data_IF_970535626935
#
_entry.id   IF_970535626935
#
_cell.length_a   1.000
_cell.length_b   1.000
_cell.length_c   1.000
_cell.angle_alpha   90.00
_cell.angle_beta   90.00
_cell.angle_gamma   90.00
#
_symmetry.space_group_name_H-M   'P 1'
#
loop_
_entity.id
_entity.type
_entity.pdbx_description
1 polymer ?
#
# COMPACT_ATOMS: atom_id res chain seq x y z
N UNK A 1 15.07 11.41 -26.84
CA UNK A 1 15.97 10.60 -26.43
C UNK A 1 16.09 10.59 -24.97
N UNK A 2 15.90 10.86 -24.08
CA UNK A 2 16.11 11.31 -22.90
C UNK A 2 17.20 10.13 -22.09
N UNK A 3 17.68 8.82 -22.08
CA UNK A 3 18.63 8.03 -21.89
C UNK A 3 18.43 7.72 -20.42
N UNK A 4 16.85 7.07 -19.78
CA UNK A 4 16.39 7.11 -18.56
C UNK A 4 16.62 5.61 -18.30
N UNK A 5 16.99 5.11 -17.64
CA UNK A 5 16.66 3.55 -16.94
C UNK A 5 15.64 2.73 -16.52
N UNK A 6 15.07 3.92 -16.05
CA UNK A 6 13.57 3.71 -15.68
C UNK A 6 12.50 4.99 -16.14
N UNK A 7 10.67 4.42 -15.90
CA UNK A 7 10.46 5.55 -15.89
C UNK A 7 9.32 5.49 -14.58
N UNK A 8 9.24 6.32 -14.02
CA UNK A 8 8.11 6.10 -12.53
C UNK A 8 6.82 7.00 -13.16
N UNK A 9 5.78 5.58 -13.24
CA UNK A 9 4.69 5.86 -13.21
C UNK A 9 4.02 6.47 -12.51
N UNK A 10 3.96 8.02 -12.41
CA UNK A 10 3.01 8.21 -11.06
C UNK A 10 1.30 9.04 -11.15
N UNK A 11 0.86 8.70 -12.87
CA UNK A 11 -0.34 10.03 -13.01
C UNK A 11 -1.46 8.86 -12.25
N UNK A 12 -1.03 7.71 -12.24
CA UNK A 12 -2.72 7.61 -11.82
C UNK A 12 -3.51 6.33 -13.13
N UNK A 13 -3.30 6.91 -13.77
CA UNK A 13 -3.75 6.48 -15.25
C UNK A 13 -3.15 4.78 -15.42
N UNK A 14 -2.41 4.86 -16.03
CA UNK A 14 -1.28 3.98 -17.16
C UNK A 14 -1.14 2.65 -15.51
N UNK A 15 -2.18 2.10 -14.82
CA UNK A 15 -1.79 1.27 -13.40
C UNK A 15 -2.08 -0.43 -14.29
N UNK A 16 -1.94 -0.53 -15.37
CA UNK A 16 -2.39 -1.95 -15.44
C UNK A 16 -0.90 -2.64 -16.69
N UNK A 17 -0.60 -3.25 -17.15
CA UNK A 17 0.42 -3.94 -18.11
C UNK A 17 0.08 -3.03 -19.36
N UNK A 18 -0.87 -3.25 -20.08
CA UNK A 18 -1.22 -2.97 -21.26
C UNK A 18 -0.82 -1.61 -21.48
N UNK A 19 -1.05 -0.70 -20.26
CA UNK A 19 -1.18 0.58 -20.52
C UNK A 19 0.47 1.56 -20.28
N UNK A 20 1.14 0.51 -19.13
CA UNK A 20 2.03 1.05 -18.95
C UNK A 20 3.09 0.46 -19.77
N UNK A 21 2.89 -0.36 -20.82
CA UNK A 21 3.41 -0.78 -22.00
C UNK A 21 3.63 0.94 -22.65
N UNK A 22 3.21 1.31 -23.19
CA UNK A 22 3.27 2.64 -23.77
C UNK A 22 4.42 3.22 -23.24
N UNK A 23 4.80 3.70 -22.05
CA UNK A 23 6.19 3.67 -21.88
C UNK A 23 7.41 2.92 -22.23
N UNK A 24 6.78 1.54 -22.20
CA UNK A 24 8.19 0.76 -23.01
C UNK A 24 8.50 0.95 -24.60
N UNK A 25 7.14 0.55 -24.96
CA UNK A 25 6.88 1.21 -26.32
C UNK A 25 7.77 2.60 -27.18
N UNK A 26 7.65 3.60 -26.06
CA UNK A 26 8.61 4.96 -26.45
C UNK A 26 10.06 4.58 -25.70
N UNK A 27 10.32 3.50 -25.74
CA UNK A 27 11.55 3.93 -25.18
C UNK A 27 12.36 3.60 -23.84
N UNK A 28 11.26 3.09 -22.79
CA UNK A 28 12.10 2.84 -21.39
C UNK A 28 12.43 1.25 -21.11
N UNK A 29 13.31 1.37 -20.65
CA UNK A 29 13.65 0.08 -20.33
C UNK A 29 12.69 -0.59 -18.94
N UNK A 30 12.45 -0.10 -18.19
CA UNK A 30 11.35 -0.02 -17.18
C UNK A 30 10.55 0.78 -16.72
N UNK A 31 9.51 0.04 -16.31
CA UNK A 31 7.99 0.98 -15.56
C UNK A 31 7.82 0.73 -14.10
N UNK A 32 8.10 1.59 -13.38
CA UNK A 32 7.62 1.46 -11.59
C UNK A 32 6.45 2.03 -11.77
N UNK A 33 5.14 1.29 -11.51
CA UNK A 33 3.84 1.91 -11.24
C UNK A 33 3.64 2.27 -9.79
N UNK A 34 3.27 3.20 -9.47
CA UNK A 34 3.33 4.37 -8.00
C UNK A 34 2.00 4.05 -7.62
N UNK A 35 1.03 2.98 -7.78
CA UNK A 35 0.07 2.82 -7.40
C UNK A 35 -0.46 1.28 -7.88
N UNK A 36 -1.35 0.67 -6.80
CA UNK A 36 -2.02 -0.75 -7.03
C UNK A 36 -2.26 -1.11 -8.37
N UNK A 37 -1.31 -2.19 -9.18
CA UNK A 37 -2.23 -2.69 -10.22
C UNK A 37 -2.87 -3.93 -10.25
N UNK A 38 -4.01 -4.49 -11.18
CA UNK A 38 -4.22 -5.47 -11.33
C UNK A 38 -3.54 -6.74 -12.16
N UNK A 39 -2.67 -6.46 -12.56
CA UNK A 39 -2.24 -7.68 -13.12
C UNK A 39 -0.72 -7.47 -13.37
N UNK A 40 0.33 -5.71 -13.20
CA UNK A 40 1.55 -6.32 -13.15
C UNK A 40 2.27 -6.80 -11.89
N UNK A 41 3.05 -6.96 -11.76
CA UNK A 41 3.46 -8.06 -10.14
C UNK A 41 3.50 -7.05 -9.30
N UNK A 42 3.55 -6.96 -8.45
CA UNK A 42 3.56 -6.04 -7.02
C UNK A 42 4.52 -6.46 -5.95
N UNK A 43 5.45 -5.15 -5.63
CA UNK A 43 6.48 -5.50 -4.52
C UNK A 43 6.51 -4.08 -3.87
N UNK A 44 6.61 -4.64 -2.54
CA UNK A 44 6.76 -4.20 -1.12
C UNK A 44 8.71 -4.09 -0.24
N UNK A 45 8.88 -3.04 -0.40
CA UNK A 45 10.18 -3.42 0.14
C UNK A 45 10.36 -3.93 1.66
N UNK A 46 11.67 -4.45 1.80
CA UNK A 46 10.94 -5.57 3.03
C UNK A 46 10.11 -6.53 3.26
N UNK A 47 9.47 -6.81 2.53
CA UNK A 47 8.12 -7.38 2.35
C UNK A 47 8.86 -8.90 1.11
N UNK A 48 8.41 -8.46 0.30
CA UNK A 48 8.77 -9.61 -1.22
C UNK A 48 9.58 -9.06 -2.49
N UNK A 49 10.50 -8.04 -1.36
CA UNK A 49 11.42 -7.00 -2.47
C UNK A 49 12.48 -8.38 -3.26
N UNK A 50 12.97 -9.09 -2.32
CA UNK A 50 13.68 -10.47 -2.63
C UNK A 50 13.25 -11.38 -3.83
N UNK A 51 12.23 -11.20 -3.94
CA UNK A 51 11.38 -12.23 -5.27
C UNK A 51 11.43 -11.39 -6.26
N UNK A 52 11.91 -10.50 -6.80
CA UNK A 52 11.84 -9.29 -7.98
C UNK A 52 12.23 -9.73 -9.30
N UNK A 53 11.52 -10.27 -10.29
CA UNK A 53 12.27 -10.64 -11.27
C UNK A 53 12.94 -9.75 -12.38
N UNK A 54 14.19 -10.18 -12.52
CA UNK A 54 14.88 -9.33 -13.67
C UNK A 54 14.17 -8.60 -14.86
N UNK A 55 13.56 -10.13 -15.06
CA UNK A 55 12.38 -9.90 -16.78
C UNK A 55 11.04 -9.04 -16.36
N UNK A 56 11.07 -8.73 -15.26
CA UNK A 56 9.82 -8.06 -15.20
C UNK A 56 9.97 -6.25 -15.39
N UNK A 57 9.46 -6.07 -16.45
CA UNK A 57 9.93 -4.84 -16.85
C UNK A 57 8.82 -3.61 -16.31
N UNK A 58 7.61 -4.15 -16.21
CA UNK A 58 6.70 -3.29 -15.19
C UNK A 58 6.36 -3.40 -14.30
N UNK A 59 6.59 -3.26 -13.20
CA UNK A 59 5.90 -3.68 -11.70
C UNK A 59 5.66 -2.55 -11.05
N UNK A 60 4.15 -2.97 -9.87
CA UNK A 60 3.90 -2.64 -9.35
C UNK A 60 4.69 -1.99 -7.82
N UNK A 61 4.56 -0.45 -7.34
CA UNK A 61 5.20 -0.31 -6.05
C UNK A 61 3.90 -0.43 -4.79
N UNK A 62 2.70 -0.89 -5.20
CA UNK A 62 1.71 -1.31 -4.63
C UNK A 62 1.10 0.16 -3.92
N UNK A 63 -0.24 0.67 -3.10
CA UNK A 63 -0.19 1.54 -2.55
C UNK A 63 0.20 2.40 -1.36
N UNK A 64 0.09 3.19 -0.93
CA UNK A 64 0.46 3.63 0.70
C UNK A 64 0.16 3.17 1.79
N UNK A 65 -1.03 2.80 1.54
CA UNK A 65 -2.12 2.44 2.81
C UNK A 65 -1.13 0.35 2.60
N UNK A 66 -0.79 -0.55 1.70
CA UNK A 66 -0.35 -1.56 1.65
C UNK A 66 1.50 -1.60 2.09
N UNK A 67 2.32 -0.32 1.58
CA UNK A 67 3.60 -0.48 1.81
C UNK A 67 3.67 0.11 3.83
N UNK A 68 2.15 0.60 4.18
CA UNK A 68 2.29 0.94 5.88
C UNK A 68 2.14 -0.10 6.25
N UNK A 69 1.05 -1.31 5.85
CA UNK A 69 0.71 -2.66 6.50
C UNK A 69 1.39 -3.69 6.42
N UNK A 70 1.94 -3.91 5.14
CA UNK A 70 2.43 -5.02 4.64
C UNK A 70 3.56 -5.48 5.58
N UNK A 71 4.99 -4.68 6.02
CA UNK A 71 5.99 -4.98 6.76
C UNK A 71 5.46 -4.86 8.15
N UNK A 72 4.66 -4.31 8.90
CA UNK A 72 4.48 -4.88 10.61
C UNK A 72 3.97 -6.24 10.44
N UNK A 73 2.75 -6.21 9.53
CA UNK A 73 2.01 -7.47 9.71
C UNK A 73 2.94 -8.69 9.24
N UNK A 74 3.86 -8.87 8.44
CA UNK A 74 4.89 -9.66 8.10
C UNK A 74 5.48 -9.96 9.40
N UNK A 75 6.47 -9.16 9.92
CA UNK A 75 6.92 -9.25 11.47
C UNK A 75 5.79 -10.19 12.10
N UNK A 76 4.46 -9.52 12.11
CA UNK A 76 4.14 -10.63 13.29
C UNK A 76 3.53 -11.97 12.95
N UNK A 77 3.30 -11.83 11.59
CA UNK A 77 2.93 -13.20 10.62
C UNK A 77 4.02 -14.04 10.97
N UNK A 78 5.32 -13.51 10.20
CA UNK A 78 6.74 -14.57 10.31
C UNK A 78 6.91 -15.01 11.99
N UNK A 79 6.74 -14.17 13.29
CA UNK A 79 7.27 -14.72 14.18
C UNK A 79 6.26 -15.57 15.30
N UNK A 80 5.04 -14.83 14.89
CA UNK A 80 4.07 -15.31 16.09
C UNK A 80 2.87 -16.35 15.17
N UNK A 81 2.90 -16.00 13.78
CA UNK A 81 1.85 -16.68 12.90
C UNK A 81 0.32 -15.33 13.27
N UNK A 82 -0.46 -15.03 11.89
CA UNK A 82 -1.38 -14.13 12.20
C UNK A 82 -2.58 -15.20 11.48
N UNK A 83 -3.83 -15.29 12.51
CA UNK A 83 -4.94 -16.16 12.41
C UNK A 83 -6.39 -15.22 11.71
N UNK A 84 -6.22 -14.20 12.53
CA UNK A 84 -7.44 -13.37 12.01
C UNK A 84 -6.77 -11.80 11.82
N UNK A 85 -7.06 -11.02 10.91
CA UNK A 85 -6.61 -9.44 11.20
C UNK A 85 -7.41 -8.22 10.51
N UNK A 86 -7.63 -7.51 11.40
CA UNK A 86 -8.62 -6.03 10.84
C UNK A 86 -8.27 -4.94 10.26
N UNK A 87 -7.76 -4.11 9.49
CA UNK A 87 -7.10 -2.86 9.49
C UNK A 87 -8.05 -2.16 9.00
N UNK A 88 -7.87 -0.98 9.95
CA UNK A 88 -8.95 0.60 9.64
C UNK A 88 -7.70 1.61 9.51
N UNK A 89 -7.55 1.76 8.08
CA UNK A 89 -7.25 2.93 7.56
C UNK A 89 -7.99 4.38 7.88
N UNK A 90 -6.98 4.98 8.65
CA UNK A 90 -7.64 7.08 8.59
C UNK A 90 -6.82 7.71 7.75
N UNK A 91 -7.30 7.66 6.92
CA UNK A 91 -6.61 8.33 5.73
C UNK A 91 -6.80 10.05 5.21
N UNK A 92 -6.14 10.71 5.07
CA UNK A 92 -5.75 12.32 4.58
C UNK A 92 -6.66 12.08 3.41
N UNK A 93 -6.89 13.29 2.71
CA UNK A 93 -7.65 13.38 1.80
C UNK A 93 -6.83 13.18 0.16
N UNK A 94 -7.38 12.76 -0.61
CA UNK A 94 -6.95 12.53 -1.87
C UNK A 94 -7.58 13.70 -3.10
N UNK A 95 -6.89 13.55 -4.05
CA UNK A 95 -7.36 14.54 -5.21
C UNK A 95 -8.41 14.06 -5.94
N UNK A 96 -8.28 12.54 -5.99
CA UNK A 96 -9.95 12.06 -6.15
C UNK A 96 -11.49 12.74 -5.32
N UNK A 97 -11.58 12.92 -4.40
CA UNK A 97 -12.32 13.63 -3.39
C UNK A 97 -12.44 14.60 -4.19
N UNK A 98 -14.12 15.25 -3.75
CA UNK A 98 -14.50 16.31 -3.70
C UNK A 98 -14.47 17.52 -3.00
N UNK A 99 -14.18 18.84 -3.59
CA UNK A 99 -13.63 19.50 -1.84
C UNK A 99 -15.40 19.94 -1.83
N UNK A 100 -16.72 20.23 -2.62
CA UNK A 100 -17.71 20.07 -2.01
C UNK A 100 -19.08 19.01 -2.68
N UNK A 101 -19.78 18.94 -2.12
CA UNK A 101 -21.11 17.64 -2.22
C UNK A 101 -21.40 17.83 -3.68
N UNK A 102 -20.90 16.47 -3.92
CA UNK A 102 -21.53 16.90 -5.70
C UNK A 102 -21.61 15.10 -5.69
N UNK A 103 -22.49 14.85 -7.05
CA UNK A 103 -23.06 13.08 -7.21
C UNK A 103 -21.82 12.18 -8.10
N UNK A 104 -21.66 10.99 -6.89
CA UNK A 104 -20.71 10.83 -7.23
C UNK A 104 -20.44 9.03 -8.21
N UNK A 105 -20.08 8.71 -9.61
CA UNK A 105 -20.19 7.21 -10.14
C UNK A 105 -19.94 6.37 -9.36
N UNK A 106 -18.76 6.32 -8.20
CA UNK A 106 -18.39 4.88 -7.73
C UNK A 106 -19.27 4.81 -6.39
N UNK A 107 -19.24 5.21 -5.49
CA UNK A 107 -19.80 4.83 -4.30
C UNK A 107 -20.60 6.73 -3.48
N UNK A 108 -21.63 6.88 -3.36
CA UNK A 108 -22.73 8.01 -2.97
C UNK A 108 -21.49 8.52 -1.69
N UNK A 109 -21.12 7.79 -0.75
CA UNK A 109 -20.50 8.20 0.25
C UNK A 109 -19.20 9.11 -0.01
N UNK A 110 -18.55 9.10 -1.41
CA UNK A 110 -17.49 9.65 -1.87
C UNK A 110 -17.72 10.41 -2.83
N UNK A 111 -19.07 11.14 -2.80
CA UNK A 111 -19.54 12.47 -3.43
C UNK A 111 -19.66 13.45 -2.22
N UNK A 112 -19.17 12.92 -0.98
CA UNK A 112 -19.30 13.97 0.17
C UNK A 112 -18.05 14.86 0.47
N UNK A 113 -18.19 16.15 0.40
CA UNK A 113 -17.06 17.10 0.40
C UNK A 113 -15.91 16.51 1.41
N UNK A 114 -14.47 16.21 0.69
CA UNK A 114 -13.44 15.69 1.56
C UNK A 114 -13.14 16.74 3.02
N UNK A 115 -13.32 18.07 3.00
CA UNK A 115 -12.73 19.32 3.55
C UNK A 115 -13.27 19.35 5.11
N UNK A 116 -14.98 18.73 5.61
CA UNK A 116 -15.91 18.42 6.53
C UNK A 116 -16.40 17.36 6.63
N UNK A 117 -16.22 16.35 6.20
CA UNK A 117 -16.58 15.32 6.76
C UNK A 117 -15.37 13.78 6.73
N UNK A 118 -16.08 13.20 7.63
CA UNK A 118 -15.45 11.71 7.85
C UNK A 118 -15.98 10.48 6.99
N UNK A 119 -15.93 10.33 5.97
CA UNK A 119 -16.19 9.96 5.22
C UNK A 119 -15.48 7.85 5.00
N UNK A 120 -16.61 6.86 5.36
CA UNK A 120 -16.14 5.56 5.04
C UNK A 120 -16.11 5.57 3.56
N UNK A 121 -15.28 4.14 3.28
CA UNK A 121 -14.81 4.07 1.87
C UNK A 121 -13.63 2.66 1.86
N UNK A 122 -14.42 2.10 0.66
CA UNK A 122 -13.31 0.25 0.84
C UNK A 122 -12.10 1.24 0.34
N UNK A 123 -11.18 -0.29 0.89
CA UNK A 123 -10.15 -0.26 0.76
C UNK A 123 -9.47 -1.41 0.21
N UNK A 124 -8.66 -1.72 -0.94
CA UNK A 124 -8.07 -2.66 -1.73
C UNK A 124 -6.83 -3.14 -1.04
N UNK A 125 -6.65 -2.40 -0.08
CA UNK A 125 -5.00 -2.46 0.80
C UNK A 125 -4.92 -3.87 1.17
N UNK A 126 -6.09 -4.48 2.14
CA UNK A 126 -5.64 -5.57 2.68
C UNK A 126 -5.71 -7.10 1.51
N UNK A 127 -6.88 -6.65 0.60
CA UNK A 127 -6.61 -7.78 -0.73
C UNK A 127 -4.66 -7.87 -1.41
N UNK A 128 -4.45 -6.20 -1.18
CA UNK A 128 -2.86 -6.45 -1.93
C UNK A 128 -2.02 -6.86 -1.26
N UNK A 129 -2.15 -6.66 0.46
CA UNK A 129 -1.06 -7.53 0.84
C UNK A 129 -1.16 -8.72 1.13
N UNK A 130 -2.42 -9.75 0.72
CA UNK A 130 -2.36 -10.88 0.42
C UNK A 130 -1.32 -11.59 -0.76
N UNK A 131 -1.32 -10.29 -1.96
CA UNK A 131 -0.66 -10.66 -2.94
C UNK A 131 0.82 -10.57 -2.59
N UNK A 132 1.36 -10.04 -1.55
CA UNK A 132 2.82 -9.58 -1.96
C UNK A 132 3.12 -10.84 -0.02
N UNK A 133 2.08 -11.33 0.89
CA UNK A 133 2.04 -12.04 1.75
C UNK A 133 0.70 -13.31 1.52
N UNK A 134 1.25 -14.18 0.60
CA UNK A 134 -0.08 -14.99 0.37
C UNK A 134 -0.29 -15.78 1.59
N UNK A 135 0.43 -15.92 2.52
CA UNK A 135 -0.25 -16.61 3.84
C UNK A 135 -1.21 -15.90 4.47
N UNK A 136 -1.44 -14.65 4.32
CA UNK A 136 -2.38 -14.20 4.78
C UNK A 136 -4.11 -13.89 4.14
N UNK A 137 -3.87 -15.31 2.54
CA UNK A 137 -5.13 -14.78 2.04
C UNK A 137 -6.41 -15.57 3.24
N UNK A 138 -7.52 -14.71 3.10
CA UNK A 138 -8.50 -15.33 3.85
C UNK A 138 -8.70 -14.43 5.30
N UNK A 139 -6.96 -13.92 5.88
CA UNK A 139 -7.10 -13.54 7.16
C UNK A 139 -7.53 -12.59 7.17
N UNK A 140 -7.32 -11.35 6.17
CA UNK A 140 -7.26 -9.98 6.70
C UNK A 140 -8.18 -9.46 5.81
N UNK A 141 -8.65 -8.48 6.46
CA UNK A 141 -10.05 -7.28 5.97
C UNK A 141 -9.74 -6.08 6.47
N UNK A 142 -10.40 -5.09 5.84
CA UNK A 142 -10.18 -3.57 5.93
C UNK A 142 -10.87 -2.78 5.73
N UNK A 143 -11.08 -1.80 6.47
CA UNK A 143 -11.84 -0.35 5.51
C UNK A 143 -11.16 0.68 6.01
N UNK A 144 -11.68 2.12 5.13
CA UNK A 144 -11.04 3.08 5.05
C UNK A 144 -11.95 4.58 6.04
N UNK A 145 -11.49 5.13 6.42
CA UNK A 145 -12.30 6.28 6.62
C UNK A 145 -11.34 7.86 6.20
N UNK A 146 -11.92 8.39 5.17
CA UNK A 146 -11.00 9.69 4.83
C UNK A 146 -11.57 10.97 5.78
N UNK A 147 -10.51 11.38 5.86
CA UNK A 147 -10.94 12.80 7.08
C UNK A 147 -10.17 13.81 6.48
N UNK A 148 -10.44 15.05 6.67
CA UNK A 148 -10.06 16.28 6.42
C UNK A 148 -8.64 16.83 6.87
N UNK A 149 -8.03 16.05 6.70
CA UNK A 149 -6.67 16.52 6.84
C UNK A 149 -5.91 16.04 5.38
N UNK A 150 -4.80 17.48 5.31
CA UNK A 150 -4.32 17.20 4.00
C UNK A 150 -3.05 16.47 4.26
N UNK A 151 -2.40 15.90 4.56
CA UNK A 151 -1.13 14.90 4.94
C UNK A 151 -1.62 13.94 6.06
N UNK A 152 -0.82 13.00 5.97
CA UNK A 152 -0.79 11.80 6.58
C UNK A 152 -1.62 11.18 7.37
N UNK A 153 -1.81 9.45 6.62
CA UNK A 153 -2.46 8.88 7.47
C UNK A 153 -2.37 7.38 8.38
N UNK A 154 -2.77 7.00 8.92
CA UNK A 154 -2.94 6.04 10.35
C UNK A 154 -3.37 5.08 9.84
N UNK A 155 -2.45 3.74 9.95
CA UNK A 155 -3.12 2.14 10.20
C UNK A 155 -3.28 2.00 11.50
N UNK A 156 -4.51 1.54 11.48
CA UNK A 156 -4.72 0.76 13.14
C UNK A 156 -4.88 -0.80 12.44
N UNK A 157 -4.10 -1.53 13.29
CA UNK A 157 -4.37 -2.79 12.95
C UNK A 157 -4.35 -3.48 13.97
N UNK A 158 -5.68 -4.01 14.25
CA UNK A 158 -5.84 -5.62 14.93
C UNK A 158 -5.59 -6.39 14.89
N UNK A 159 -4.90 -7.57 15.15
CA UNK A 159 -4.82 -8.84 14.97
C UNK A 159 -4.58 -9.96 16.04
N UNK A 160 -5.19 -11.05 15.84
CA UNK A 160 -5.06 -12.36 16.93
C UNK A 160 -4.02 -12.92 15.85
N UNK A 161 -3.06 -13.57 17.10
CA UNK A 161 -2.02 -13.66 17.19
C UNK A 161 -2.07 -15.48 17.12
N UNK A 162 -1.32 -16.31 16.87
CA UNK A 162 -1.42 -17.89 16.87
C UNK A 162 -0.68 -18.27 18.04
N UNK A 163 0.41 -17.33 18.66
CA UNK A 163 1.34 -17.55 19.61
C UNK A 163 1.03 -16.69 20.68
N UNK A 164 1.03 -17.10 21.95
CA UNK A 164 0.99 -15.93 22.94
C UNK A 164 2.28 -15.08 22.93
N UNK A 165 2.28 -14.02 23.05
CA UNK A 165 3.23 -12.97 23.15
C UNK A 165 3.14 -11.84 23.98
N UNK A 166 4.28 -11.17 24.64
CA UNK A 166 4.43 -9.59 25.61
C UNK A 166 4.15 -8.76 24.07
N UNK A 167 3.81 -7.58 24.88
CA UNK A 167 4.19 -6.21 24.35
C UNK A 167 5.35 -5.63 24.50
N UNK A 168 6.59 -6.22 25.40
CA UNK A 168 7.73 -5.85 25.42
C UNK A 168 8.67 -7.09 23.94
N UNK A 169 7.97 -8.19 24.02
CA UNK A 169 8.89 -9.25 22.81
C UNK A 169 8.24 -8.55 21.39
N UNK A 170 7.09 -7.75 21.12
CA UNK A 170 6.36 -7.15 19.58
C UNK A 170 7.23 -6.24 19.68
N UNK A 171 7.79 -5.48 20.48
CA UNK A 171 8.70 -3.95 20.28
C UNK A 171 9.85 -4.63 20.04
N UNK A 172 10.36 -5.74 20.51
CA UNK A 172 11.62 -5.90 20.31
C UNK A 172 11.97 -6.35 18.94
N UNK A 173 10.62 -7.57 18.55
CA UNK A 173 11.00 -8.33 17.16
C UNK A 173 10.65 -6.71 15.95
N UNK A 174 10.22 -5.56 16.58
CA UNK A 174 9.61 -4.63 15.68
C UNK A 174 11.04 -3.86 15.25
N UNK A 175 11.45 -3.64 16.52
CA UNK A 175 13.06 -2.79 16.27
C UNK A 175 14.08 -3.45 15.91
N UNK A 176 13.76 -4.93 15.76
CA UNK A 176 15.19 -5.42 15.22
C UNK A 176 14.55 -5.58 13.30
N UNK A 177 13.79 -5.74 13.46
CA UNK A 177 13.19 -5.87 11.93
C UNK A 177 13.38 -4.28 11.16
N UNK A 178 13.21 -3.16 11.51
CA UNK A 178 13.62 -2.02 11.64
C UNK A 178 14.87 -1.33 11.70
N UNK A 179 15.86 -1.96 12.30
CA UNK A 179 17.30 -1.47 12.53
C UNK A 179 18.12 -2.01 11.57
N UNK A 180 17.22 -3.28 10.27
CA UNK A 180 17.96 -3.72 9.49
C UNK A 180 17.44 -2.68 8.00
N UNK A 181 17.17 -2.15 8.15
CA UNK A 181 16.41 -0.80 7.03
C UNK A 181 17.06 0.16 6.67
N UNK A 182 18.13 0.02 5.98
CA UNK A 182 18.41 0.97 4.87
C UNK A 182 16.69 1.46 4.01
N UNK A 183 15.65 0.68 4.28
CA UNK A 183 14.39 1.06 4.35
C UNK A 183 13.46 1.91 4.84
N UNK A 184 13.91 2.42 5.55
CA UNK A 184 13.04 3.49 6.16
C UNK A 184 12.75 4.46 4.82
N UNK A 185 11.67 4.35 4.51
CA UNK A 185 11.18 5.66 3.71
C UNK A 185 12.82 6.71 3.97
N UNK A 186 13.23 7.29 2.92
CA UNK A 186 13.95 8.19 3.35
C UNK A 186 13.02 9.79 3.46
N UNK A 187 12.60 9.33 4.76
CA UNK A 187 11.36 10.59 5.03
C UNK A 187 12.02 11.76 5.49
N UNK A 188 12.12 12.97 4.63
CA UNK A 188 12.42 14.30 4.83
C UNK A 188 12.09 14.21 6.29
N UNK A 189 13.15 14.84 6.88
CA UNK A 189 13.24 14.82 8.46
C UNK A 189 13.11 15.98 8.40
N UNK A 190 11.97 16.82 8.84
CA UNK A 190 11.90 18.02 9.09
C UNK A 190 12.29 18.50 10.60
#
# INVERSE_FOLDING_TARGET
>A
NLGVDAVLECTGIFTTLDMAKFHIDGGAPKVVISAPSKDAPMYVMGVNHDTINKDDLIISNASCTTNCLAPPIKVLNDNFGVEEALMTTVHAVTATQFTVDGPSKKDFRAGRSSLLNIIPASTGAAKAVTKVIPSLEGKITGMAFRVPTANVSVVDLTVKLSKETSYEEIMNIMEKAVSYTHLRAHETQQ
#
